data_IF_529322906336
#
_entry.id   IF_529322906336
#
_cell.length_a   1.000
_cell.length_b   1.000
_cell.length_c   1.000
_cell.angle_alpha   90.00
_cell.angle_beta   90.00
_cell.angle_gamma   90.00
#
_symmetry.space_group_name_H-M   'P 1'
#
loop_
_entity.id
_entity.type
_entity.pdbx_description
1 polymer ?
#
# COMPACT_ATOMS: atom_id res chain seq x y z
N UNK A 1 -4.68 6.75 10.09
CA UNK A 1 -3.99 7.84 9.66
C UNK A 1 -2.47 7.46 9.73
N UNK A 2 -1.81 7.20 8.50
CA UNK A 2 -0.36 7.27 8.82
C UNK A 2 0.38 8.23 9.33
N UNK A 3 0.81 8.48 10.46
CA UNK A 3 1.65 9.32 11.37
C UNK A 3 2.84 9.75 10.26
N UNK A 4 3.43 10.96 9.83
CA UNK A 4 4.33 11.44 9.24
C UNK A 4 5.15 12.98 9.93
N UNK A 5 6.33 12.90 9.86
CA UNK A 5 6.95 13.49 10.74
C UNK A 5 7.61 14.80 9.30
N UNK A 6 7.65 15.88 9.77
CA UNK A 6 8.50 16.50 8.73
C UNK A 6 9.93 16.91 9.26
N UNK A 7 10.65 16.88 8.00
CA UNK A 7 11.97 17.00 7.94
C UNK A 7 12.56 18.03 7.17
N UNK A 8 13.51 18.16 6.88
CA UNK A 8 14.53 19.01 5.83
C UNK A 8 15.82 18.04 5.04
N UNK A 9 15.67 18.06 4.12
CA UNK A 9 16.23 17.19 3.19
C UNK A 9 17.21 17.79 2.35
N UNK A 10 18.53 17.66 2.13
CA UNK A 10 19.46 18.50 0.74
C UNK A 10 18.84 17.92 -0.21
N UNK A 11 18.82 18.38 -1.18
CA UNK A 11 18.64 18.08 -2.11
C UNK A 11 19.64 17.51 -3.61
N UNK A 12 20.70 18.00 -2.57
CA UNK A 12 22.09 17.60 -3.86
C UNK A 12 22.68 15.74 -3.30
N UNK A 13 22.83 16.02 -1.68
CA UNK A 13 23.14 14.88 -0.82
C UNK A 13 22.37 14.07 -0.06
N UNK A 14 20.99 14.08 0.39
CA UNK A 14 20.21 13.51 0.95
C UNK A 14 20.01 13.55 2.37
N UNK A 15 20.79 14.40 3.09
CA UNK A 15 20.90 14.56 4.09
C UNK A 15 19.94 15.12 4.90
N UNK A 16 19.23 14.04 5.94
CA UNK A 16 17.84 14.60 7.02
C UNK A 16 18.70 14.98 8.39
N UNK A 17 18.63 16.06 8.80
CA UNK A 17 18.67 17.26 9.54
C UNK A 17 19.95 16.83 10.44
N UNK A 18 21.02 17.54 10.86
CA UNK A 18 22.24 17.27 11.92
C UNK A 18 23.06 18.46 11.08
N UNK A 19 23.92 19.55 12.19
CA UNK A 19 25.30 20.31 11.91
C UNK A 19 26.40 18.76 11.48
N UNK A 20 26.48 19.21 9.90
CA UNK A 20 27.32 18.25 8.90
C UNK A 20 28.00 19.69 8.62
N UNK A 21 29.55 19.71 8.15
CA UNK A 21 30.41 20.73 7.56
C UNK A 21 29.04 21.41 6.44
N UNK A 22 28.40 21.64 6.27
CA UNK A 22 28.03 22.44 4.82
C UNK A 22 29.09 22.97 3.91
N UNK A 23 29.19 22.57 2.57
CA UNK A 23 30.31 23.32 2.28
C UNK A 23 29.02 24.37 1.31
N UNK A 24 28.59 24.86 1.71
CA UNK A 24 27.11 26.43 1.10
C UNK A 24 26.91 25.93 -0.24
N UNK A 25 27.00 24.48 -0.51
CA UNK A 25 26.00 24.28 -1.94
C UNK A 25 24.67 23.40 -1.97
N UNK A 26 23.96 22.97 -0.76
CA UNK A 26 23.35 22.32 -0.58
C UNK A 26 21.54 22.98 -0.01
N UNK A 27 20.77 23.02 -1.15
CA UNK A 27 19.54 23.32 -1.22
C UNK A 27 18.50 22.69 -0.33
N UNK A 28 18.00 23.20 0.79
CA UNK A 28 17.09 21.86 1.85
C UNK A 28 15.41 22.18 1.04
N UNK A 29 15.14 21.02 0.98
CA UNK A 29 13.20 20.93 0.62
C UNK A 29 12.74 20.71 1.85
N UNK A 30 11.60 20.67 2.72
CA UNK A 30 10.62 20.01 3.33
C UNK A 30 10.20 18.76 2.78
N UNK A 31 10.29 17.74 3.78
CA UNK A 31 9.75 16.37 2.99
C UNK A 31 9.01 15.93 4.53
N UNK A 32 8.30 14.98 4.29
CA UNK A 32 7.24 14.29 5.21
C UNK A 32 7.79 12.71 4.88
N UNK A 33 8.46 12.12 6.35
CA UNK A 33 9.21 10.97 6.05
C UNK A 33 7.77 9.81 7.26
N UNK A 34 7.98 8.36 6.88
CA UNK A 34 7.23 7.88 7.96
C UNK A 34 8.24 6.81 8.80
N UNK A 35 7.85 6.47 9.65
CA UNK A 35 8.51 5.07 10.25
C UNK A 35 8.72 3.92 9.22
N UNK A 36 10.18 3.27 9.29
CA UNK A 36 10.55 1.87 8.40
C UNK A 36 9.69 1.28 8.74
N UNK A 37 9.36 0.73 10.10
CA UNK A 37 8.19 0.00 10.78
C UNK A 37 6.90 -0.11 10.06
N UNK A 38 5.86 1.53 9.93
CA UNK A 38 5.05 1.34 9.62
C UNK A 38 5.06 1.37 7.92
N UNK A 39 5.52 1.73 6.81
CA UNK A 39 5.99 1.27 5.73
C UNK A 39 5.97 -0.95 5.72
N UNK A 40 6.96 -1.24 6.49
CA UNK A 40 6.61 -2.42 6.27
C UNK A 40 5.55 -3.22 6.96
N UNK A 41 4.75 -2.62 7.75
CA UNK A 41 3.54 -3.28 8.62
C UNK A 41 2.43 -2.94 7.13
N UNK A 42 2.47 -2.10 6.42
CA UNK A 42 1.47 -1.44 4.94
C UNK A 42 1.66 -2.06 3.96
N UNK A 43 3.37 -3.01 3.73
CA UNK A 43 3.26 -3.48 2.83
C UNK A 43 3.28 -5.31 3.10
N UNK A 44 3.56 -5.48 4.28
CA UNK A 44 2.81 -6.81 4.97
C UNK A 44 1.41 -7.00 4.61
N UNK A 45 0.09 -5.80 5.05
CA UNK A 45 -0.84 -6.00 4.33
C UNK A 45 -1.76 -5.92 3.37
N UNK A 46 -0.70 -5.16 2.53
CA UNK A 46 -0.87 -4.98 1.26
C UNK A 46 -0.50 -6.49 0.64
N UNK A 47 0.52 -6.88 0.89
CA UNK A 47 0.76 -8.47 0.32
C UNK A 47 -0.47 -9.52 0.67
N UNK A 48 -0.86 -9.70 1.83
CA UNK A 48 -1.63 -10.32 2.56
C UNK A 48 -3.41 -9.95 1.49
N UNK A 49 -3.68 -8.87 1.27
CA UNK A 49 -5.02 -8.38 0.46
C UNK A 49 -4.49 -8.53 -1.14
N UNK A 50 -3.96 -8.34 -1.18
CA UNK A 50 -3.32 -9.18 -2.77
C UNK A 50 -3.38 -10.77 -2.99
N UNK A 51 -3.03 -11.66 -1.97
CA UNK A 51 -3.14 -12.64 -1.62
C UNK A 51 -4.54 -13.18 -1.82
N UNK A 52 -5.05 -12.78 -0.74
CA UNK A 52 -6.81 -12.23 -0.87
C UNK A 52 -7.33 -12.46 -1.73
N UNK A 53 -7.39 -11.31 -2.73
CA UNK A 53 -7.74 -11.00 -4.30
C UNK A 53 -7.41 -12.35 -5.12
N UNK A 54 -5.74 -12.19 -5.11
CA UNK A 54 -5.95 -13.69 -5.90
C UNK A 54 -6.46 -15.06 -5.72
N UNK A 55 -6.71 -14.90 -5.30
CA UNK A 55 -7.36 -16.81 -4.29
C UNK A 55 -9.09 -16.45 -4.93
N UNK A 56 -9.64 -15.31 -4.44
CA UNK A 56 -10.74 -15.07 -4.96
C UNK A 56 -11.14 -14.91 -6.15
N UNK A 57 -10.09 -14.15 -7.17
CA UNK A 57 -9.97 -14.42 -8.25
C UNK A 57 -10.20 -15.82 -9.31
N UNK A 58 -9.23 -16.33 -8.28
CA UNK A 58 -8.97 -17.83 -9.06
C UNK A 58 -10.11 -18.74 -9.20
N UNK A 59 -10.85 -18.54 -8.19
CA UNK A 59 -12.25 -19.08 -7.64
C UNK A 59 -13.24 -18.71 -8.85
N UNK A 60 -13.49 -17.49 -8.92
CA UNK A 60 -14.28 -16.86 -10.00
C UNK A 60 -14.02 -17.14 -11.26
N UNK A 61 -12.79 -17.18 -12.21
CA UNK A 61 -12.31 -17.58 -12.91
C UNK A 61 -12.45 -19.46 -13.14
N UNK A 62 -12.40 -19.68 -12.37
CA UNK A 62 -13.02 -21.35 -12.67
C UNK A 62 -14.21 -21.36 -12.51
N UNK A 63 -15.38 -20.89 -12.27
CA UNK A 63 -17.07 -20.52 -11.79
C UNK A 63 -17.20 -20.25 -12.94
N UNK A 64 -16.86 -19.09 -13.59
CA UNK A 64 -16.85 -18.97 -14.64
C UNK A 64 -16.39 -19.67 -16.10
N UNK A 65 -15.61 -20.66 -16.07
CA UNK A 65 -14.99 -21.72 -16.94
C UNK A 65 -15.56 -22.59 -17.17
N UNK A 66 -16.42 -23.10 -15.62
CA UNK A 66 -16.41 -24.53 -15.90
C UNK A 66 -17.75 -24.66 -16.18
N UNK A 67 -17.93 -26.05 -17.46
CA UNK A 67 -19.56 -26.58 -18.07
C UNK A 67 -19.41 -28.11 -17.51
N UNK A 68 -20.54 -27.74 -16.23
CA UNK A 68 -20.31 -29.15 -15.66
C UNK A 68 -21.24 -30.62 -17.11
N UNK A 69 -20.55 -31.63 -17.14
CA UNK A 69 -21.41 -32.13 -17.80
C UNK A 69 -22.78 -32.71 -17.14
N UNK A 70 -23.70 -33.51 -17.87
CA UNK A 70 -24.88 -33.70 -17.99
C UNK A 70 -24.93 -34.79 -16.25
N UNK A 71 -26.25 -34.06 -15.51
CA UNK A 71 -26.30 -34.70 -13.87
C UNK A 71 -25.06 -34.53 -13.07
N UNK A 72 -23.88 -33.53 -13.56
CA UNK A 72 -22.66 -33.75 -12.41
C UNK A 72 -22.58 -31.53 -11.83
N UNK A 73 -23.84 -31.06 -12.68
CA UNK A 73 -24.08 -29.59 -11.78
C UNK A 73 -23.74 -29.44 -10.06
N UNK A 74 -24.50 -30.45 -9.59
CA UNK A 74 -25.07 -30.12 -8.41
C UNK A 74 -23.82 -30.57 -7.52
N UNK A 75 -22.90 -31.35 -7.92
CA UNK A 75 -21.50 -32.20 -7.39
C UNK A 75 -20.17 -31.09 -7.50
N UNK A 76 -20.49 -30.31 -8.32
CA UNK A 76 -19.49 -29.37 -9.22
C UNK A 76 -19.66 -28.03 -8.49
N UNK A 77 -20.87 -27.89 -8.08
CA UNK A 77 -21.34 -26.39 -7.52
C UNK A 77 -20.97 -26.37 -5.94
N UNK A 78 -21.46 -27.69 -5.63
CA UNK A 78 -20.97 -27.97 -4.23
C UNK A 78 -19.82 -28.01 -3.92
N UNK A 79 -19.08 -28.60 -4.80
CA UNK A 79 -17.28 -28.45 -4.54
C UNK A 79 -16.63 -27.09 -4.32
N UNK A 80 -17.15 -26.09 -5.32
CA UNK A 80 -16.93 -24.50 -5.30
C UNK A 80 -17.50 -24.12 -4.59
N UNK A 81 -18.39 -24.31 -3.74
CA UNK A 81 -19.22 -23.76 -3.01
C UNK A 81 -18.48 -24.05 -1.51
N UNK A 82 -17.73 -25.31 -1.05
CA UNK A 82 -17.05 -25.65 -0.18
C UNK A 82 -15.81 -24.83 0.01
N UNK A 83 -15.15 -24.89 -1.12
CA UNK A 83 -13.58 -24.04 -1.69
C UNK A 83 -14.38 -22.44 -1.22
N UNK A 84 -15.27 -21.90 -1.75
CA UNK A 84 -15.85 -20.74 -1.31
C UNK A 84 -15.62 -20.17 -0.07
N UNK A 85 -16.97 -21.06 0.72
CA UNK A 85 -16.79 -21.09 2.46
C UNK A 85 -15.09 -20.93 3.18
N UNK A 86 -14.66 -21.86 2.66
CA UNK A 86 -12.68 -21.62 3.29
C UNK A 86 -12.33 -20.82 2.84
N UNK A 87 -12.36 -20.21 1.42
CA UNK A 87 -11.78 -18.43 1.18
C UNK A 87 -12.51 -17.39 2.31
N UNK A 88 -13.58 -17.47 2.38
CA UNK A 88 -14.16 -16.91 3.08
C UNK A 88 -13.70 -16.77 4.24
N UNK A 89 -13.61 -18.09 5.14
CA UNK A 89 -12.93 -18.11 6.57
C UNK A 89 -12.12 -17.87 7.09
N UNK A 90 -11.52 -18.04 6.08
CA UNK A 90 -9.71 -17.66 6.06
C UNK A 90 -9.53 -15.93 5.70
N UNK A 91 -10.41 -15.31 4.70
CA UNK A 91 -10.63 -13.65 4.60
C UNK A 91 -11.86 -13.59 5.26
N UNK A 92 -12.02 -13.05 6.42
CA UNK A 92 -13.33 -12.58 6.70
C UNK A 92 -13.22 -11.02 6.55
N UNK A 93 -13.77 -10.91 5.80
CA UNK A 93 -13.56 -9.48 4.88
C UNK A 93 -13.96 -7.90 5.71
N UNK A 94 -12.60 -7.85 6.08
CA UNK A 94 -12.97 -6.48 6.70
C UNK A 94 -13.36 -5.26 5.64
N UNK A 95 -14.45 -5.15 5.48
CA UNK A 95 -15.20 -4.21 4.50
C UNK A 95 -14.78 -2.59 5.02
N UNK A 96 -13.12 -2.46 5.53
CA UNK A 96 -12.90 -1.14 5.61
C UNK A 96 -11.93 -1.33 3.99
N UNK A 97 -12.85 0.32 3.49
CA UNK A 97 -11.97 0.89 2.35
C UNK A 97 -10.47 1.72 2.51
N UNK A 98 -9.57 0.70 2.20
CA UNK A 98 -8.53 1.59 1.92
C UNK A 98 -8.36 2.76 2.37
N UNK A 99 -7.70 3.63 3.31
CA UNK A 99 -8.05 5.11 3.58
C UNK A 99 -7.13 5.58 2.18
N UNK A 100 -8.17 6.64 1.48
CA UNK A 100 -7.61 6.15 -0.18
C UNK A 100 -6.21 7.59 0.16
N UNK A 101 -5.19 6.55 -0.31
CA UNK A 101 -3.62 7.60 0.01
C UNK A 101 -4.00 9.04 -0.93
N UNK A 102 -4.33 9.92 -0.72
CA UNK A 102 -4.25 11.12 -1.03
C UNK A 102 -2.96 11.52 -1.36
N UNK A 103 -2.87 10.93 -2.82
CA UNK A 103 -1.47 11.31 -3.67
C UNK A 103 -0.68 12.68 -2.79
N UNK A 104 0.17 12.65 -1.85
CA UNK A 104 1.00 13.46 -1.72
C UNK A 104 2.24 14.14 -2.74
N UNK A 105 0.90 15.05 -3.68
CA UNK A 105 1.35 15.86 -4.81
C UNK A 105 2.62 17.07 -3.62
N UNK A 106 3.99 16.81 -4.08
CA UNK A 106 4.91 17.67 -3.65
C UNK A 106 4.61 18.53 -4.37
N UNK A 107 4.04 19.87 -3.80
CA UNK A 107 3.89 20.98 -4.66
C UNK A 107 4.98 21.59 -4.75
N UNK A 108 5.78 22.13 -5.70
CA UNK A 108 6.82 22.45 -5.13
C UNK A 108 6.48 24.45 -5.02
N UNK A 109 6.15 24.60 -3.60
CA UNK A 109 6.39 26.47 -3.87
C UNK A 109 7.80 26.35 -3.62
N UNK A 110 7.85 27.25 -4.83
CA UNK A 110 8.74 28.25 -4.93
C UNK A 110 8.19 29.28 -4.18
N UNK A 111 9.20 29.86 -3.01
CA UNK A 111 9.69 31.43 -2.57
C UNK A 111 10.43 30.85 -1.35
N UNK A 112 11.82 32.13 -1.88
CA UNK A 112 13.15 32.13 -1.05
C UNK A 112 13.01 33.12 0.06
N UNK A 113 12.98 32.31 0.95
CA UNK A 113 13.66 33.26 2.44
C UNK A 113 14.99 32.80 3.04
N UNK A 114 15.97 33.96 2.53
CA UNK A 114 17.11 33.95 2.86
C UNK A 114 17.09 33.87 4.28
N UNK A 115 18.16 33.51 5.07
CA UNK A 115 18.20 33.49 6.55
C UNK A 115 19.26 34.57 6.88
N UNK A 116 18.64 35.72 7.53
CA UNK A 116 19.55 36.49 8.41
C UNK A 116 20.50 35.62 9.20
N UNK A 117 21.65 36.34 9.78
CA UNK A 117 22.72 36.06 10.43
C UNK A 117 22.57 35.17 11.68
#
# INVERSE_FOLDING_TARGET
>A
MTDTMKAWQCIGCGRLEGPQNCIGVCRDRKVELVYASELADAEGRLAEARAEAAALHALLRQLAGTTPRDGQWETSYRSMQERAKALLARHPGTNSPPPRAEAVVVVPESEGRKREA
#
